data_IF_705810943674
#
_entry.id   IF_705810943674
#
_cell.length_a   1.000
_cell.length_b   1.000
_cell.length_c   1.000
_cell.angle_alpha   90.00
_cell.angle_beta   90.00
_cell.angle_gamma   90.00
#
_symmetry.space_group_name_H-M   'P 1'
#
loop_
_entity.id
_entity.type
_entity.pdbx_description
1 polymer ?
#
# COMPACT_ATOMS: atom_id res chain seq x y z
N UNK A 1 -7.58 -1.34 25.55
CA UNK A 1 -7.58 -2.38 25.65
C UNK A 1 -8.88 -2.78 26.56
N UNK A 2 -9.50 -1.98 26.65
CA UNK A 2 -11.19 -2.48 27.58
C UNK A 2 -12.04 -2.29 26.18
N UNK A 3 -11.97 -1.56 25.10
CA UNK A 3 -12.89 -2.13 24.28
C UNK A 3 -12.61 -3.31 23.04
N UNK A 4 -11.77 -4.02 23.42
CA UNK A 4 -11.50 -4.94 22.66
C UNK A 4 -10.57 -4.66 20.82
N UNK A 5 -10.41 -3.37 20.99
CA UNK A 5 -10.15 -3.01 19.65
C UNK A 5 -8.07 -3.61 19.32
N UNK A 6 -8.09 -3.91 18.24
CA UNK A 6 -6.71 -4.10 17.77
C UNK A 6 -5.95 -2.59 17.75
N UNK A 7 -4.68 -2.50 18.60
CA UNK A 7 -3.71 -1.94 18.52
C UNK A 7 -2.56 -1.97 18.04
N UNK A 8 -2.27 -1.17 17.02
CA UNK A 8 -0.89 -1.52 15.79
C UNK A 8 -0.18 -0.34 16.52
N UNK A 9 0.92 -0.54 17.26
CA UNK A 9 2.50 -0.18 17.44
C UNK A 9 3.19 0.53 16.63
N UNK A 10 3.46 1.87 16.12
CA UNK A 10 4.69 2.20 15.53
C UNK A 10 5.48 2.66 16.67
N UNK A 11 6.90 2.26 16.69
CA UNK A 11 8.05 2.17 17.86
C UNK A 11 7.43 2.02 19.46
N UNK A 12 7.69 0.66 19.46
CA UNK A 12 7.45 0.29 21.43
C UNK A 12 8.25 1.48 22.81
N UNK A 13 9.35 1.85 21.77
CA UNK A 13 10.46 2.09 23.20
C UNK A 13 10.08 3.19 23.65
N UNK A 14 9.19 4.03 23.97
CA UNK A 14 9.25 5.11 24.91
C UNK A 14 7.50 4.75 25.51
N UNK A 15 6.81 3.65 25.09
CA UNK A 15 5.91 3.00 25.84
C UNK A 15 6.40 1.74 26.46
N UNK A 16 7.00 0.90 25.78
CA UNK A 16 7.93 -0.51 27.26
C UNK A 16 7.48 -0.33 28.31
N UNK A 17 8.33 0.38 29.13
CA UNK A 17 8.20 0.52 30.47
C UNK A 17 6.68 0.64 31.04
N UNK A 18 5.79 1.82 30.19
CA UNK A 18 4.37 1.74 30.38
C UNK A 18 3.84 0.76 30.40
N UNK A 19 4.16 -0.67 29.43
CA UNK A 19 3.00 -1.55 28.94
C UNK A 19 3.86 -3.08 29.56
N UNK A 20 5.04 -2.87 30.26
CA UNK A 20 5.78 -3.77 30.89
C UNK A 20 4.96 -5.14 31.09
N UNK A 21 3.88 -5.01 32.19
CA UNK A 21 3.17 -5.52 32.75
C UNK A 21 2.19 -6.10 31.67
N UNK A 22 2.18 -5.88 31.17
CA UNK A 22 0.41 -5.63 29.96
C UNK A 22 0.94 -7.06 28.58
N UNK A 23 2.31 -6.76 28.64
CA UNK A 23 3.26 -7.20 27.24
C UNK A 23 3.55 -8.46 28.14
N UNK A 24 4.01 -8.79 29.32
CA UNK A 24 4.09 -9.70 30.24
C UNK A 24 2.65 -11.01 30.59
N UNK A 25 1.64 -10.40 30.02
CA UNK A 25 0.77 -10.95 30.10
C UNK A 25 0.04 -11.46 31.67
N UNK A 26 0.82 -10.50 32.58
CA UNK A 26 0.50 -10.40 34.37
C UNK A 26 -0.74 -10.18 34.56
N UNK A 27 -2.05 -11.07 33.75
CA UNK A 27 -3.33 -10.32 34.35
C UNK A 27 -4.29 -11.10 35.79
N UNK A 28 -4.45 -9.78 36.32
CA UNK A 28 -5.54 -10.21 37.54
C UNK A 28 -6.75 -10.37 37.30
N UNK A 29 -7.24 -10.83 37.97
CA UNK A 29 -8.66 -11.84 37.72
C UNK A 29 -9.84 -11.39 38.75
N UNK A 30 -10.39 -10.55 38.42
CA UNK A 30 -11.69 -9.69 39.30
C UNK A 30 -13.19 -9.99 38.77
N UNK A 31 -13.61 -10.90 39.17
CA UNK A 31 -15.29 -10.91 38.84
C UNK A 31 -15.42 -11.39 37.23
N UNK A 32 -14.79 -12.62 36.72
CA UNK A 32 -14.40 -13.29 35.52
C UNK A 32 -13.86 -12.14 34.43
N UNK A 33 -12.92 -10.99 34.75
CA UNK A 33 -12.85 -10.08 33.49
C UNK A 33 -11.46 -9.70 34.10
N UNK A 34 -10.19 -10.11 33.10
CA UNK A 34 -8.76 -9.33 33.20
C UNK A 34 -8.51 -8.20 33.56
N UNK A 35 -7.71 -7.76 33.87
CA UNK A 35 -7.06 -6.65 34.35
C UNK A 35 -5.82 -6.55 34.89
N UNK A 36 -5.00 -5.34 34.24
CA UNK A 36 -3.38 -4.96 34.05
C UNK A 36 -3.19 -3.83 34.39
N UNK A 37 -1.81 -4.39 35.44
CA UNK A 37 -1.43 -2.45 35.60
C UNK A 37 -0.81 -1.87 34.29
N UNK A 38 -1.20 -0.62 34.10
CA UNK A 38 -0.41 -0.09 33.01
C UNK A 38 0.47 1.35 33.88
N UNK A 39 1.51 1.57 33.27
CA UNK A 39 2.20 2.66 34.09
C UNK A 39 2.10 4.41 32.85
N UNK A 40 2.32 4.72 34.05
CA UNK A 40 2.04 6.59 33.44
C UNK A 40 3.11 7.26 34.26
N UNK A 41 3.97 6.98 33.62
CA UNK A 41 5.35 7.77 34.15
C UNK A 41 5.02 6.74 35.57
N UNK A 42 5.02 7.82 36.77
CA UNK A 42 5.02 7.47 38.53
C UNK A 42 3.67 6.62 38.82
N UNK A 43 2.22 6.79 37.18
CA UNK A 43 1.41 6.66 38.27
C UNK A 43 1.27 5.35 37.25
N UNK A 44 0.66 4.38 38.43
CA UNK A 44 0.27 2.85 38.05
C UNK A 44 -1.80 3.03 38.18
N UNK A 45 -2.14 2.46 36.87
CA UNK A 45 -3.22 2.46 36.78
C UNK A 45 -4.37 0.84 36.26
N UNK A 46 -4.93 0.97 37.25
CA UNK A 46 -5.73 -0.76 36.42
C UNK A 46 -6.26 -0.54 35.74
N UNK A 47 -6.22 -1.36 34.55
CA UNK A 47 -7.16 -1.18 33.32
C UNK A 47 -7.36 -2.74 32.68
N UNK A 48 -8.81 -2.48 32.52
CA UNK A 48 -9.42 -3.96 32.03
C UNK A 48 -9.08 -4.23 30.53
N UNK A 49 -9.16 -5.38 30.65
CA UNK A 49 -8.60 -6.37 29.25
C UNK A 49 -9.64 -6.92 29.01
N UNK A 50 -10.25 -6.37 27.28
CA UNK A 50 -11.43 -6.97 26.55
C UNK A 50 -10.34 -8.77 26.17
N UNK A 51 -10.97 -10.16 25.92
CA UNK A 51 -10.44 -11.00 25.71
C UNK A 51 -10.30 -10.86 24.38
N UNK A 52 -10.71 -9.92 23.10
CA UNK A 52 -10.36 -9.40 21.90
C UNK A 52 -9.36 -8.73 21.55
N UNK A 53 -8.99 -8.20 22.64
CA UNK A 53 -7.70 -6.98 22.85
C UNK A 53 -6.28 -7.83 21.78
N UNK A 54 -5.72 -7.14 20.58
CA UNK A 54 -4.84 -7.62 20.13
C UNK A 54 -3.88 -6.87 20.06
N UNK A 55 -2.84 -6.68 20.38
CA UNK A 55 -1.72 -6.06 19.73
C UNK A 55 -0.32 -6.48 19.37
N UNK A 56 -0.71 -5.79 18.30
CA UNK A 56 0.85 -5.50 16.86
C UNK A 56 1.78 -4.55 17.31
N UNK A 57 3.13 -5.00 17.05
CA UNK A 57 4.00 -4.39 17.18
C UNK A 57 4.60 -4.25 15.99
N UNK A 58 5.23 -3.35 15.23
CA UNK A 58 5.75 -3.37 14.33
C UNK A 58 6.91 -2.48 13.93
N UNK A 59 8.23 -2.63 14.06
CA UNK A 59 9.75 -2.20 13.79
C UNK A 59 10.79 -2.82 12.91
N UNK A 60 11.65 -2.28 12.53
CA UNK A 60 12.95 -2.30 12.42
C UNK A 60 13.30 -3.50 12.66
N UNK A 61 14.03 -4.74 11.68
CA UNK A 61 14.89 -5.91 12.05
C UNK A 61 15.67 -5.26 12.87
N UNK A 62 16.77 -4.72 12.08
CA UNK A 62 17.46 -4.00 13.20
C UNK A 62 17.67 -3.34 14.36
N UNK A 63 16.47 -2.83 14.68
CA UNK A 63 15.98 -1.95 15.97
C UNK A 63 15.82 -3.02 16.91
N UNK A 64 15.07 -4.00 16.43
CA UNK A 64 14.76 -4.87 16.95
C UNK A 64 15.73 -5.78 18.11
N UNK A 65 16.33 -6.05 16.94
CA UNK A 65 17.86 -6.76 17.35
C UNK A 65 18.71 -5.93 18.30
N UNK A 66 18.91 -4.58 18.04
CA UNK A 66 19.72 -4.01 18.97
C UNK A 66 19.44 -3.12 20.21
N UNK A 67 17.76 -2.83 19.77
CA UNK A 67 17.60 -2.00 21.10
C UNK A 67 16.92 -2.53 22.07
N UNK A 68 16.12 -3.88 21.30
CA UNK A 68 15.10 -4.32 22.24
C UNK A 68 15.67 -5.11 23.62
N UNK A 69 15.08 -5.31 24.64
CA UNK A 69 15.34 -6.02 25.48
C UNK A 69 15.16 -7.87 25.36
N UNK A 70 15.90 -8.58 25.42
CA UNK A 70 16.01 -9.94 25.14
C UNK A 70 14.71 -10.52 26.25
N UNK A 71 14.42 -10.29 27.12
CA UNK A 71 13.05 -10.76 27.86
C UNK A 71 11.72 -10.00 26.90
N UNK A 72 11.58 -9.07 26.41
CA UNK A 72 10.78 -8.51 25.39
C UNK A 72 10.34 -9.13 24.20
N UNK A 73 11.75 -9.30 23.81
CA UNK A 73 11.58 -10.17 22.24
C UNK A 73 11.27 -11.70 22.45
N UNK A 74 11.35 -12.50 23.98
CA UNK A 74 11.41 -13.47 23.67
C UNK A 74 10.01 -13.77 24.10
N UNK A 75 9.44 -12.67 24.58
CA UNK A 75 7.46 -12.58 25.30
C UNK A 75 6.59 -12.74 24.03
N UNK A 76 7.13 -11.81 22.98
CA UNK A 76 6.31 -11.46 21.51
C UNK A 76 6.36 -12.87 20.78
N UNK A 77 5.41 -13.11 20.26
CA UNK A 77 5.60 -13.97 18.77
C UNK A 77 5.80 -12.79 17.72
N UNK A 78 7.08 -13.60 17.08
CA UNK A 78 8.03 -12.42 16.18
C UNK A 78 7.39 -13.20 14.23
N UNK A 79 7.00 -12.56 13.75
CA UNK A 79 6.92 -12.33 12.68
C UNK A 79 7.88 -11.52 11.88
N UNK A 80 8.30 -12.26 11.00
CA UNK A 80 9.43 -11.43 9.88
C UNK A 80 8.59 -11.10 8.45
N UNK A 81 8.00 -9.69 7.77
CA UNK A 81 7.64 -9.43 7.06
C UNK A 81 8.10 -8.87 6.09
N UNK A 82 8.59 -9.55 4.93
CA UNK A 82 8.96 -8.35 3.50
C UNK A 82 8.44 -8.67 2.73
N UNK A 83 7.80 -7.62 2.02
CA UNK A 83 7.55 -7.27 0.95
C UNK A 83 7.22 -8.49 -0.22
N UNK A 84 8.96 -8.83 -0.35
CA UNK A 84 9.38 -9.67 -1.32
C UNK A 84 8.70 -11.75 -0.34
N UNK A 85 9.08 -11.61 0.45
CA UNK A 85 8.04 -12.70 1.21
C UNK A 85 6.68 -12.99 0.98
N UNK A 86 6.06 -11.95 0.87
CA UNK A 86 4.29 -11.71 0.90
C UNK A 86 3.72 -12.41 -0.79
N UNK A 87 5.09 -11.86 -1.80
CA UNK A 87 4.16 -12.26 -3.04
C UNK A 87 4.53 -13.51 -3.32
N UNK A 88 3.30 -14.48 -4.12
CA UNK A 88 3.36 -15.42 -5.01
C UNK A 88 4.48 -15.77 -6.03
N UNK A 89 5.30 -16.81 -6.37
CA UNK A 89 6.30 -17.08 -7.80
C UNK A 89 5.23 -16.02 -8.73
N UNK A 90 4.12 -16.60 -8.75
CA UNK A 90 4.06 -15.57 -10.43
C UNK A 90 3.77 -13.99 -10.24
N UNK A 91 4.01 -13.65 -9.37
CA UNK A 91 3.69 -11.99 -8.77
C UNK A 91 4.92 -11.96 -8.54
N UNK A 92 5.92 -12.58 -8.37
CA UNK A 92 7.56 -11.86 -8.52
C UNK A 92 7.65 -11.96 -10.21
N UNK A 93 7.57 -13.09 -10.81
CA UNK A 93 7.72 -12.71 -12.17
C UNK A 93 7.11 -11.59 -12.66
N UNK A 94 5.91 -11.13 -12.53
CA UNK A 94 5.33 -9.98 -13.04
C UNK A 94 6.50 -8.84 -12.24
N UNK A 95 6.45 -8.40 -10.97
CA UNK A 95 7.61 -7.41 -10.21
C UNK A 95 8.75 -7.67 -11.57
N UNK A 96 9.15 -8.62 -12.35
CA UNK A 96 10.46 -8.73 -12.99
C UNK A 96 10.50 -7.79 -14.32
N UNK A 97 8.95 -8.27 -14.46
CA UNK A 97 8.92 -7.77 -15.86
C UNK A 97 8.81 -6.26 -16.28
N UNK A 98 7.57 -5.98 -14.66
CA UNK A 98 7.44 -4.78 -14.62
C UNK A 98 8.93 -3.63 -14.48
N UNK A 99 9.85 -3.99 -13.49
CA UNK A 99 11.35 -3.40 -13.42
C UNK A 99 11.68 -3.38 -14.54
N UNK A 100 11.63 -4.68 -15.23
CA UNK A 100 12.59 -4.49 -16.87
C UNK A 100 11.83 -3.74 -17.49
N UNK A 101 10.63 -3.05 -17.27
CA UNK A 101 9.38 -2.74 -18.22
C UNK A 101 9.79 -1.00 -17.83
N UNK A 102 9.78 -0.57 -16.48
CA UNK A 102 10.43 0.57 -15.93
C UNK A 102 11.73 1.04 -16.74
N UNK A 103 12.53 -0.20 -16.63
CA UNK A 103 13.73 0.44 -16.93
C UNK A 103 14.16 0.50 -18.53
N UNK A 104 13.38 0.10 -19.42
CA UNK A 104 12.97 0.69 -20.96
C UNK A 104 12.18 1.55 -20.67
N UNK A 105 11.12 2.08 -20.43
CA UNK A 105 10.73 2.62 -20.45
C UNK A 105 11.11 4.38 -19.85
N UNK A 106 12.37 4.38 -18.99
CA UNK A 106 13.41 5.16 -18.73
C UNK A 106 14.86 5.59 -19.34
N UNK A 107 15.20 4.21 -20.62
CA UNK A 107 16.03 4.29 -21.59
C UNK A 107 15.53 4.81 -22.93
N UNK A 108 14.84 6.00 -23.26
CA UNK A 108 14.82 6.13 -24.52
C UNK A 108 15.64 7.46 -24.25
N UNK A 109 16.39 6.45 -25.82
CA UNK A 109 17.22 7.01 -27.00
C UNK A 109 16.89 8.19 -27.72
N UNK A 110 16.77 9.90 -26.38
CA UNK A 110 16.42 10.82 -27.61
C UNK A 110 17.07 10.86 -28.59
N UNK A 111 17.33 11.47 -30.01
CA UNK A 111 18.54 11.55 -30.74
C UNK A 111 19.16 12.54 -30.72
N UNK A 112 20.31 11.91 -31.13
CA UNK A 112 21.47 12.27 -30.24
C UNK A 112 22.18 13.87 -30.64
N UNK A 113 21.23 14.56 -30.83
CA UNK A 113 21.39 16.23 -30.52
C UNK A 113 21.91 16.82 -29.16
N UNK A 114 21.20 15.91 -28.28
CA UNK A 114 20.78 16.36 -26.93
C UNK A 114 21.32 15.59 -25.88
N UNK A 115 21.74 14.33 -26.21
CA UNK A 115 22.16 13.26 -25.67
C UNK A 115 23.81 13.27 -24.26
N UNK A 116 23.33 14.05 -23.14
CA UNK A 116 24.18 13.24 -22.17
C UNK A 116 23.85 13.17 -20.95
N UNK A 117 22.26 12.53 -20.30
CA UNK A 117 21.92 12.35 -19.34
C UNK A 117 21.11 11.17 -19.69
N UNK A 118 21.35 10.07 -19.02
CA UNK A 118 21.11 8.61 -18.35
C UNK A 118 20.19 8.91 -17.86
N UNK A 119 18.32 8.24 -18.39
CA UNK A 119 17.66 8.50 -17.46
C UNK A 119 17.51 7.63 -16.50
N UNK A 120 17.22 7.33 -15.15
CA UNK A 120 16.66 6.28 -14.59
C UNK A 120 15.15 6.14 -14.42
N UNK A 121 14.76 5.30 -13.86
CA UNK A 121 12.87 5.03 -13.47
C UNK A 121 13.13 6.06 -12.33
N UNK A 122 13.96 6.58 -11.66
CA UNK A 122 13.82 7.24 -10.02
C UNK A 122 13.77 8.59 -10.88
N UNK A 123 13.94 8.91 -12.19
CA UNK A 123 14.12 10.17 -12.73
C UNK A 123 12.84 10.26 -13.67
N UNK A 124 11.98 9.40 -14.02
CA UNK A 124 11.13 9.24 -14.28
C UNK A 124 9.81 8.90 -13.68
N UNK A 125 9.41 8.32 -12.77
CA UNK A 125 8.66 7.53 -11.89
C UNK A 125 8.57 8.51 -10.56
N UNK A 126 7.83 9.60 -10.34
CA UNK A 126 8.03 10.19 -8.88
C UNK A 126 7.55 9.19 -7.60
N UNK A 127 8.46 8.83 -7.00
CA UNK A 127 8.40 7.92 -5.85
C UNK A 127 9.16 6.73 -5.95
N UNK A 128 9.80 6.47 -6.86
CA UNK A 128 10.05 5.28 -7.67
C UNK A 128 11.87 5.00 -6.50
N UNK A 129 11.46 3.78 -5.79
CA UNK A 129 12.69 2.92 -4.95
C UNK A 129 12.54 1.24 -5.40
N UNK A 130 13.47 0.43 -4.69
CA UNK A 130 13.54 -1.00 -5.15
C UNK A 130 12.29 -1.55 -4.96
N UNK A 131 11.38 -1.34 -3.95
CA UNK A 131 10.50 -2.10 -3.64
C UNK A 131 8.96 -1.32 -4.31
N UNK A 132 8.98 -0.33 -5.13
CA UNK A 132 7.87 0.32 -5.94
C UNK A 132 7.47 -0.87 -6.89
N UNK A 133 8.09 -1.60 -7.60
CA UNK A 133 7.55 -2.49 -8.70
C UNK A 133 6.21 -3.73 -7.58
N UNK A 134 6.95 -3.69 -6.58
CA UNK A 134 6.23 -4.73 -5.84
C UNK A 134 5.14 -4.48 -5.02
N UNK A 135 4.97 -3.07 -4.58
CA UNK A 135 3.99 -2.68 -3.86
C UNK A 135 3.17 -1.94 -4.95
N UNK A 136 2.93 -1.91 -6.43
CA UNK A 136 2.48 -1.37 -7.28
C UNK A 136 1.71 -3.30 -7.43
N UNK A 137 2.18 -4.29 -7.92
CA UNK A 137 2.25 -5.47 -7.87
C UNK A 137 0.77 -6.28 -7.29
N UNK A 138 1.12 -5.75 -5.71
CA UNK A 138 0.41 -6.36 -4.64
C UNK A 138 -0.79 -5.28 -4.67
N UNK A 139 -0.68 -4.00 -5.06
CA UNK A 139 -1.90 -3.03 -4.65
C UNK A 139 -2.73 -3.71 -6.15
N UNK A 140 -2.77 -4.13 -7.46
CA UNK A 140 -3.18 -4.20 -8.34
C UNK A 140 -3.77 -5.57 -8.49
N UNK A 141 -3.40 -6.79 -7.63
CA UNK A 141 -3.38 -8.19 -7.35
C UNK A 141 -4.93 -8.06 -5.95
N UNK A 142 -4.54 -6.49 -5.27
CA UNK A 142 -5.71 -6.84 -4.40
C UNK A 142 -7.26 -6.19 -5.43
N UNK A 143 -6.66 -5.12 -5.78
CA UNK A 143 -7.88 -4.94 -6.64
C UNK A 143 -8.77 -5.49 -7.48
N UNK A 144 -8.13 -6.66 -7.89
CA UNK A 144 -8.66 -7.41 -8.70
C UNK A 144 -9.45 -8.33 -7.45
N UNK A 145 -9.08 -8.77 -6.30
CA UNK A 145 -9.66 -9.40 -5.15
C UNK A 145 -9.08 -10.80 -5.15
N UNK A 146 -9.95 -11.88 -4.03
CA UNK A 146 -9.40 -13.29 -4.66
C UNK A 146 -9.73 -14.02 -5.67
N UNK A 147 -8.32 -14.50 -6.48
CA UNK A 147 -9.24 -15.31 -7.40
C UNK A 147 -7.75 -16.49 -7.55
N UNK A 148 -8.21 -17.71 -8.31
CA UNK A 148 -6.86 -18.51 -9.26
C UNK A 148 -6.66 -17.80 -9.87
N UNK A 149 -5.01 -18.29 -9.76
CA UNK A 149 -3.81 -18.26 -10.81
C UNK A 149 -4.44 -18.50 -12.55
N UNK A 150 -4.92 -17.19 -13.26
CA UNK A 150 -5.98 -18.05 -14.22
C UNK A 150 -4.51 -16.81 -15.74
N UNK A 151 -4.45 -17.28 -16.28
CA UNK A 151 -3.53 -16.17 -17.55
C UNK A 151 -4.38 -15.04 -17.90
N UNK A 152 -5.70 -14.71 -17.59
CA UNK A 152 -6.09 -13.69 -17.67
C UNK A 152 -5.99 -12.92 -16.63
N UNK A 153 -6.19 -13.20 -15.12
CA UNK A 153 -5.71 -12.70 -14.54
C UNK A 153 -4.54 -11.87 -14.30
N UNK A 154 -3.23 -13.00 -14.54
CA UNK A 154 -1.98 -12.44 -14.87
C UNK A 154 -1.59 -11.19 -15.88
N UNK A 155 -2.69 -11.46 -16.91
CA UNK A 155 -2.36 -10.49 -17.93
C UNK A 155 -3.03 -8.76 -17.39
N UNK A 156 -4.63 -9.07 -16.27
CA UNK A 156 -5.21 -7.86 -15.71
C UNK A 156 -4.21 -7.22 -15.02
N UNK A 157 -3.37 -8.40 -13.55
CA UNK A 157 -2.52 -7.43 -12.80
C UNK A 157 -1.37 -6.91 -13.36
N UNK A 158 -1.07 -7.45 -14.57
CA UNK A 158 0.65 -6.75 -15.33
C UNK A 158 -0.10 -5.56 -15.88
N UNK A 159 -0.99 -5.59 -16.78
CA UNK A 159 -1.72 -4.40 -17.65
C UNK A 159 -2.08 -2.94 -16.30
N UNK A 160 -2.53 -3.64 -15.33
CA UNK A 160 -3.12 -2.72 -14.32
C UNK A 160 -1.77 -2.04 -13.70
N UNK A 161 -0.64 -3.36 -13.08
CA UNK A 161 0.84 -2.90 -12.31
C UNK A 161 1.06 -1.49 -13.28
N UNK A 162 1.29 -1.81 -14.31
CA UNK A 162 1.81 -0.65 -15.60
C UNK A 162 0.86 0.71 -15.38
N UNK A 163 -0.83 0.89 -15.58
CA UNK A 163 -1.34 1.87 -15.37
C UNK A 163 -1.43 2.60 -14.31
N UNK A 164 -0.65 1.60 -12.57
CA UNK A 164 -0.16 2.43 -11.71
C UNK A 164 1.15 3.16 -11.64
N UNK A 165 1.70 2.84 -12.00
CA UNK A 165 3.62 2.57 -12.18
C UNK A 165 3.50 4.23 -13.53
N UNK A 166 2.58 4.05 -14.24
CA UNK A 166 2.28 5.34 -15.38
C UNK A 166 1.52 6.66 -14.71
N UNK A 167 0.78 6.28 -14.10
CA UNK A 167 0.21 7.47 -12.99
C UNK A 167 1.12 8.05 -11.96
N UNK A 168 2.28 7.49 -12.10
CA UNK A 168 3.13 8.35 -11.37
C UNK A 168 4.01 9.16 -12.05
N UNK A 169 3.97 8.86 -13.43
CA UNK A 169 5.36 9.01 -14.84
C UNK A 169 5.33 10.03 -14.57
N UNK A 170 6.42 10.93 -14.72
CA UNK A 170 6.42 12.63 -15.21
C UNK A 170 5.99 12.79 -16.71
N UNK A 171 5.24 14.18 -16.74
CA UNK A 171 4.54 14.69 -17.99
C UNK A 171 6.03 14.28 -19.48
N UNK A 172 7.15 14.83 -18.97
CA UNK A 172 8.36 14.95 -20.28
C UNK A 172 8.92 13.45 -20.26
N UNK A 173 8.58 12.61 -19.25
CA UNK A 173 8.97 11.40 -19.65
C UNK A 173 7.65 10.61 -20.37
N UNK A 174 6.54 10.78 -20.42
CA UNK A 174 5.68 10.62 -21.21
C UNK A 174 5.90 10.93 -22.88
N UNK A 175 5.96 12.25 -22.81
CA UNK A 175 5.95 12.73 -23.91
C UNK A 175 7.37 12.23 -25.25
N UNK A 176 8.72 11.92 -24.03
CA UNK A 176 9.87 11.30 -24.80
C UNK A 176 9.64 10.37 -25.36
N UNK A 177 8.79 9.45 -24.90
CA UNK A 177 8.29 7.77 -25.54
C UNK A 177 7.36 7.68 -26.47
N UNK A 178 6.62 9.18 -26.94
CA UNK A 178 5.82 9.00 -28.14
C UNK A 178 6.80 8.31 -29.55
N UNK A 179 7.85 8.19 -29.41
CA UNK A 179 8.65 7.66 -30.45
C UNK A 179 9.28 5.89 -30.21
N UNK A 180 8.74 5.78 -29.17
CA UNK A 180 9.45 4.35 -28.69
C UNK A 180 7.90 3.52 -28.80
N UNK A 181 8.44 1.35 -29.10
CA UNK A 181 6.94 0.78 -29.25
C UNK A 181 6.26 0.65 -27.72
N UNK A 182 7.20 1.46 -26.85
CA UNK A 182 6.37 1.60 -25.34
C UNK A 182 5.70 2.38 -25.35
N UNK A 183 5.49 3.81 -26.02
CA UNK A 183 4.95 4.97 -26.00
C UNK A 183 3.57 4.38 -26.99
N UNK A 184 3.28 3.31 -27.43
CA UNK A 184 2.32 3.32 -28.55
C UNK A 184 1.21 2.66 -27.47
N UNK A 185 1.80 1.86 -26.20
CA UNK A 185 0.77 1.22 -24.77
C UNK A 185 0.77 2.41 -23.88
N UNK A 186 1.60 3.51 -23.75
CA UNK A 186 1.55 4.77 -22.84
C UNK A 186 0.56 5.64 -23.22
N UNK A 187 0.27 6.02 -24.81
CA UNK A 187 -0.17 6.88 -25.23
C UNK A 187 -1.64 6.19 -25.49
N UNK A 188 -1.80 5.03 -25.54
CA UNK A 188 -3.19 4.96 -25.82
C UNK A 188 -3.87 4.27 -24.32
N UNK A 189 -2.79 4.23 -23.16
CA UNK A 189 -3.40 4.59 -22.27
C UNK A 189 -3.84 5.67 -21.64
N UNK A 190 -2.94 6.70 -21.74
CA UNK A 190 -2.96 8.11 -21.11
C UNK A 190 -3.90 9.18 -22.30
N UNK A 191 -4.19 8.63 -23.65
CA UNK A 191 -5.18 9.21 -24.22
C UNK A 191 -5.84 8.58 -25.50
N UNK A 192 -6.98 7.55 -24.62
CA UNK A 192 -7.34 6.69 -25.26
C UNK A 192 -8.34 7.34 -26.69
N UNK A 193 -8.20 6.45 -27.84
CA UNK A 193 -8.88 6.99 -29.14
C UNK A 193 -10.53 7.17 -29.01
N UNK A 194 -11.18 8.52 -28.23
CA UNK A 194 -12.65 8.96 -28.15
C UNK A 194 -12.32 10.29 -27.59
N UNK A 195 -13.87 10.96 -27.93
CA UNK A 195 -13.94 12.52 -27.50
C UNK A 195 -13.44 12.47 -25.82
N UNK A 196 -12.92 13.66 -25.62
CA UNK A 196 -12.86 14.35 -24.40
C UNK A 196 -13.76 14.09 -23.30
N UNK A 197 -14.38 13.37 -23.25
CA UNK A 197 -15.95 13.14 -22.43
C UNK A 197 -15.85 11.74 -21.58
N UNK A 198 -14.84 11.81 -20.61
CA UNK A 198 -14.67 11.10 -19.09
C UNK A 198 -13.23 11.30 -18.76
N UNK A 199 -13.01 11.93 -18.18
CA UNK A 199 -11.47 11.58 -17.05
C UNK A 199 -11.86 10.53 -16.25
N UNK A 200 -11.02 9.68 -16.75
CA UNK A 200 -10.73 8.34 -15.95
C UNK A 200 -11.04 7.94 -14.65
N UNK A 201 -12.26 7.18 -14.23
CA UNK A 201 -12.32 7.09 -12.73
C UNK A 201 -11.26 6.79 -11.82
N UNK A 202 -10.20 7.77 -11.40
CA UNK A 202 -9.28 7.24 -10.58
C UNK A 202 -8.02 8.21 -11.21
N UNK A 203 -7.81 9.22 -12.22
CA UNK A 203 -6.81 9.97 -12.31
C UNK A 203 -7.07 11.11 -11.88
N UNK A 204 -6.08 12.19 -10.64
CA UNK A 204 -6.18 13.21 -9.84
C UNK A 204 -6.17 13.98 -10.82
N UNK A 205 -7.75 13.94 -10.81
CA UNK A 205 -7.47 15.73 -11.03
C UNK A 205 -7.71 16.68 -10.01
N UNK A 206 -6.71 16.93 -9.11
CA UNK A 206 -6.66 17.26 -8.09
C UNK A 206 -7.00 18.69 -8.29
N UNK A 207 -8.21 19.25 -9.46
CA UNK A 207 -9.14 20.67 -8.71
C UNK A 207 -10.41 20.55 -9.24
N UNK A 208 -10.62 20.68 -7.57
CA UNK A 208 -11.98 21.30 -7.79
C UNK A 208 -13.64 20.26 -8.12
N UNK A 209 -14.12 19.21 -6.83
CA UNK A 209 -15.79 19.26 -6.99
C UNK A 209 -16.42 20.96 -6.71
N UNK A 210 -16.26 21.60 -7.63
CA UNK A 210 -16.97 22.87 -7.78
C UNK A 210 -17.04 23.48 -9.00
N UNK A 211 -18.24 23.85 -9.88
CA UNK A 211 -17.95 24.38 -10.80
C UNK A 211 -17.79 24.40 -12.39
N UNK A 212 -18.27 23.54 -12.85
CA UNK A 212 -18.23 23.20 -14.23
C UNK A 212 -19.91 24.15 -14.91
N UNK A 213 -19.37 24.93 -14.67
CA UNK A 213 -21.52 25.59 -15.58
C UNK A 213 -21.42 25.02 -17.05
N UNK A 214 -22.09 24.29 -17.24
CA UNK A 214 -22.35 23.16 -18.26
C UNK A 214 -22.71 22.04 -18.20
N UNK A 215 -23.80 21.65 -17.39
CA UNK A 215 -23.91 20.11 -17.28
C UNK A 215 -25.50 19.77 -17.78
N UNK A 216 -25.38 19.28 -19.21
CA UNK A 216 -27.28 18.22 -19.17
C UNK A 216 -27.04 17.42 -18.59
N UNK A 217 -28.03 16.69 -18.01
CA UNK A 217 -28.45 15.82 -17.00
C UNK A 217 -28.12 14.60 -17.34
N UNK A 218 -27.35 14.15 -16.45
CA UNK A 218 -27.20 11.91 -17.05
C UNK A 218 -28.51 11.28 -16.21
N UNK A 219 -29.36 10.58 -17.03
CA UNK A 219 -29.83 9.89 -15.97
C UNK A 219 -29.25 8.93 -15.10
N UNK A 220 -30.34 9.09 -13.77
CA UNK A 220 -30.51 8.75 -12.39
C UNK A 220 -29.56 7.74 -12.15
N UNK A 221 -28.95 7.59 -11.24
CA UNK A 221 -27.85 6.56 -10.72
C UNK A 221 -29.07 5.52 -10.54
N UNK A 222 -28.64 4.00 -10.03
CA UNK A 222 -29.11 3.02 -9.03
C UNK A 222 -28.99 4.01 -7.71
N UNK A 223 -29.54 3.62 -6.41
CA UNK A 223 -29.15 4.11 -5.35
C UNK A 223 -27.83 3.27 -4.52
N UNK A 224 -26.65 4.04 -3.79
CA UNK A 224 -26.17 3.32 -3.20
C UNK A 224 -26.91 2.72 -1.65
N UNK A 225 -26.76 1.82 -1.08
CA UNK A 225 -27.02 1.21 -0.13
C UNK A 225 -26.11 1.94 1.57
N UNK A 226 -26.46 2.72 2.55
CA UNK A 226 -26.14 3.15 3.20
C UNK A 226 -25.10 2.13 4.03
N UNK A 227 -23.92 3.07 4.87
CA UNK A 227 -22.52 2.16 5.52
C UNK A 227 -22.74 1.50 6.19
N UNK A 228 -23.72 0.74 6.74
CA UNK A 228 -23.71 0.23 7.82
C UNK A 228 -24.69 -1.66 7.58
N UNK A 229 -23.95 -1.92 6.00
CA UNK A 229 -24.21 -3.33 6.24
C UNK A 229 -23.05 -4.11 5.87
N UNK A 230 -22.08 -3.84 5.86
CA UNK A 230 -21.13 -4.86 5.87
C UNK A 230 -20.16 -5.27 7.03
N UNK A 231 -20.72 -6.17 8.33
CA UNK A 231 -20.18 -6.76 9.53
C UNK A 231 -20.74 -7.96 9.29
N UNK A 232 -20.37 -9.12 7.98
CA UNK A 232 -20.33 -10.48 8.39
C UNK A 232 -19.26 -11.30 7.41
N UNK A 233 -18.19 -11.55 7.61
CA UNK A 233 -17.93 -12.78 7.39
C UNK A 233 -16.41 -13.21 7.07
N UNK A 234 -16.01 -14.03 7.89
CA UNK A 234 -14.76 -14.60 8.37
C UNK A 234 -13.54 -13.33 8.65
#
# INVERSE_FOLDING_TARGET
METGKMVVLLNLQPLYESLYDALNQYYVYLGGQKYVDLGLGTHRVKCQVHPDFRLIVIEEKNVVYEQFPVPLINRLEKHYLDISSVLQEWQKSIVQELTQWAEEFADVKAPQFLARHKYSPVDVFIGYHSDACASVVLQAVERQGPGDLTGELYHRVSEEAKLILLDCATPDAVVRLTTSTLGSFAAQALFPPGPPSQCRPGAPCHLHRGDCPHAFPCPLSPKIPDPWDVLTLF
#
